data_IF_637533297914
#
_entry.id   IF_637533297914
#
_cell.length_a   1.000
_cell.length_b   1.000
_cell.length_c   1.000
_cell.angle_alpha   90.00
_cell.angle_beta   90.00
_cell.angle_gamma   90.00
#
_symmetry.space_group_name_H-M   'P 1'
#
loop_
_entity.id
_entity.type
_entity.pdbx_description
1 polymer ?
#
# COMPACT_ATOMS: atom_id res chain seq x y z
N UNK A 1 -23.45 7.56 10.79
CA UNK A 1 -23.35 8.89 11.83
C UNK A 1 -22.37 9.65 12.13
N UNK A 2 -21.68 8.95 12.93
CA UNK A 2 -20.35 9.05 13.26
C UNK A 2 -19.17 9.94 12.59
N UNK A 3 -18.98 9.36 11.35
CA UNK A 3 -18.30 9.79 10.16
C UNK A 3 -18.26 11.53 9.61
N UNK A 4 -20.04 11.68 9.86
CA UNK A 4 -20.40 13.13 9.22
C UNK A 4 -20.76 13.93 10.41
N UNK A 5 -20.60 13.40 11.76
CA UNK A 5 -20.50 14.06 12.86
C UNK A 5 -18.74 14.60 13.23
N UNK A 6 -17.63 13.58 12.82
CA UNK A 6 -16.42 13.70 12.96
C UNK A 6 -15.99 14.82 11.57
N UNK A 7 -16.76 14.92 9.81
CA UNK A 7 -16.20 15.60 9.49
C UNK A 7 -16.87 17.02 9.52
N UNK A 8 -17.95 17.40 10.06
CA UNK A 8 -18.76 18.41 10.49
C UNK A 8 -18.07 19.32 11.47
N UNK A 9 -17.56 18.35 12.60
CA UNK A 9 -16.92 19.40 13.95
C UNK A 9 -15.39 19.62 13.37
N UNK A 10 -14.90 18.50 12.31
CA UNK A 10 -13.60 19.05 11.86
C UNK A 10 -13.69 20.34 11.08
N UNK A 11 -14.55 20.37 10.12
CA UNK A 11 -15.02 21.34 9.05
C UNK A 11 -14.98 22.96 10.03
N UNK A 12 -16.27 22.73 11.40
CA UNK A 12 -16.78 24.07 12.33
C UNK A 12 -15.29 24.15 12.93
N UNK A 13 -14.28 23.58 13.62
CA UNK A 13 -12.92 23.77 14.29
C UNK A 13 -12.12 24.56 13.00
N UNK A 14 -12.22 24.13 12.02
CA UNK A 14 -11.08 24.28 11.13
C UNK A 14 -11.54 26.15 10.50
N UNK A 15 -12.83 26.23 10.12
CA UNK A 15 -13.36 27.34 9.90
C UNK A 15 -13.41 28.68 10.81
N UNK A 16 -13.67 28.46 12.30
CA UNK A 16 -13.30 29.39 13.14
C UNK A 16 -12.29 29.74 13.83
N UNK A 17 -10.84 28.51 13.38
CA UNK A 17 -9.64 28.80 13.36
C UNK A 17 -9.07 30.08 12.76
N UNK A 18 -9.56 29.47 11.43
CA UNK A 18 -9.31 30.57 10.13
C UNK A 18 -9.71 32.04 10.53
N UNK A 19 -11.17 31.99 11.36
CA UNK A 19 -11.46 33.20 11.25
C UNK A 19 -11.08 33.78 12.54
N UNK A 20 -10.52 33.61 13.69
CA UNK A 20 -9.85 33.79 14.83
C UNK A 20 -8.44 34.31 14.36
N UNK A 21 -8.05 33.61 13.17
CA UNK A 21 -6.43 33.95 12.77
C UNK A 21 -6.78 35.30 11.90
N UNK A 22 -7.61 35.40 11.06
CA UNK A 22 -8.00 36.86 9.67
C UNK A 22 -8.16 38.04 11.29
N UNK A 23 -8.90 37.82 12.50
CA UNK A 23 -9.60 38.76 12.96
C UNK A 23 -8.32 39.12 13.67
N UNK A 24 -6.78 38.13 14.13
CA UNK A 24 -5.95 38.78 14.98
C UNK A 24 -4.82 39.51 14.11
N UNK A 25 -5.16 38.99 12.89
CA UNK A 25 -4.30 40.01 11.80
C UNK A 25 -5.09 41.23 11.51
N UNK A 26 -6.30 40.89 11.23
CA UNK A 26 -7.04 42.16 10.15
C UNK A 26 -7.44 43.50 11.34
N UNK A 27 -7.96 43.32 12.69
CA UNK A 27 -8.32 44.02 13.78
C UNK A 27 -6.88 45.37 14.29
N UNK A 28 -5.71 44.71 14.41
CA UNK A 28 -4.82 45.94 14.61
C UNK A 28 -4.29 46.81 13.47
N UNK A 29 -4.35 45.73 12.07
CA UNK A 29 -4.46 46.44 10.52
C UNK A 29 -5.49 47.89 10.54
N UNK A 30 -6.65 47.35 11.21
CA UNK A 30 -7.71 48.21 10.78
C UNK A 30 -7.54 49.53 11.95
N UNK A 31 -7.16 48.73 12.82
CA UNK A 31 -7.17 49.91 14.10
C UNK A 31 -6.10 50.92 13.49
N UNK A 32 -4.54 50.63 13.34
CA UNK A 32 -3.50 51.54 12.81
C UNK A 32 -4.30 52.48 11.52
N UNK A 33 -5.15 51.35 10.39
CA UNK A 33 -5.67 52.67 9.69
C UNK A 33 -6.87 54.11 9.91
N UNK A 34 -7.30 53.38 10.82
CA UNK A 34 -8.09 54.55 11.39
C UNK A 34 -7.96 55.60 12.34
N UNK A 35 -6.56 55.07 13.07
CA UNK A 35 -5.71 56.01 13.92
C UNK A 35 -4.90 56.90 13.15
N UNK A 36 -4.38 56.30 11.83
CA UNK A 36 -3.41 57.02 11.31
C UNK A 36 -1.68 56.84 11.59
N UNK A 37 -2.16 55.95 12.74
CA UNK A 37 -0.89 55.42 13.42
C UNK A 37 -0.20 54.19 13.16
N UNK A 38 1.02 54.10 12.54
CA UNK A 38 1.60 52.56 12.03
C UNK A 38 2.32 51.94 14.18
N UNK A 39 1.88 52.58 14.78
CA UNK A 39 2.54 52.11 16.27
C UNK A 39 1.59 50.82 16.37
N UNK A 40 0.46 50.60 16.32
CA UNK A 40 -0.35 49.58 16.56
C UNK A 40 0.22 48.52 16.09
N UNK A 41 0.12 48.23 14.79
CA UNK A 41 1.03 47.48 13.55
C UNK A 41 2.65 46.91 14.15
N UNK A 42 2.98 48.32 14.67
CA UNK A 42 4.36 47.94 14.76
C UNK A 42 4.13 47.12 16.57
N UNK A 43 3.69 47.35 17.36
CA UNK A 43 3.23 46.83 18.48
C UNK A 43 3.14 45.50 18.36
N UNK A 44 1.99 45.21 17.73
CA UNK A 44 1.90 43.87 17.17
C UNK A 44 2.82 43.26 16.87
N UNK A 45 3.19 43.91 16.13
CA UNK A 45 4.58 42.95 15.11
C UNK A 45 6.30 42.93 16.09
N UNK A 46 6.12 43.42 17.15
CA UNK A 46 6.82 43.45 18.10
C UNK A 46 6.47 43.03 19.12
N UNK A 47 5.30 42.09 19.52
CA UNK A 47 4.68 41.52 20.49
C UNK A 47 5.49 39.75 20.21
N UNK A 48 6.89 40.09 20.80
CA UNK A 48 7.02 38.51 20.82
C UNK A 48 6.27 37.46 21.64
N UNK A 49 5.36 37.00 19.92
CA UNK A 49 4.53 36.07 20.08
C UNK A 49 5.46 34.54 21.03
N UNK A 50 4.44 34.45 21.98
CA UNK A 50 5.55 33.91 23.31
C UNK A 50 5.74 32.48 22.78
N UNK A 51 6.82 31.84 22.83
CA UNK A 51 7.26 31.41 22.02
C UNK A 51 6.56 29.87 22.37
N UNK A 52 5.50 29.48 23.24
CA UNK A 52 4.66 28.84 23.65
C UNK A 52 3.63 28.62 22.86
N UNK A 53 2.99 29.99 21.59
CA UNK A 53 2.14 29.67 20.53
C UNK A 53 2.77 29.65 19.72
N UNK A 54 3.87 29.68 19.03
CA UNK A 54 4.83 29.29 17.86
C UNK A 54 4.88 27.77 18.24
N UNK A 55 5.18 26.68 19.26
CA UNK A 55 5.15 25.58 19.60
C UNK A 55 4.01 25.21 19.69
N UNK A 56 3.18 25.83 20.06
CA UNK A 56 1.17 25.00 19.61
C UNK A 56 1.04 25.11 18.22
N UNK A 57 1.39 26.27 17.61
CA UNK A 57 1.09 26.02 15.80
C UNK A 57 2.24 25.09 14.98
N UNK A 58 2.73 24.33 15.70
CA UNK A 58 4.21 23.57 15.03
C UNK A 58 3.51 22.40 15.90
N UNK A 59 2.72 22.11 16.78
CA UNK A 59 2.40 20.97 17.09
C UNK A 59 1.33 20.56 16.36
N UNK A 60 0.29 21.26 15.91
CA UNK A 60 -0.73 21.46 15.50
C UNK A 60 -0.58 21.11 14.31
N UNK A 61 0.22 21.58 13.62
CA UNK A 61 0.56 21.66 11.95
C UNK A 61 1.23 19.80 11.81
N UNK A 62 1.86 19.18 12.78
CA UNK A 62 2.49 18.05 12.57
C UNK A 62 1.40 17.21 12.83
N UNK A 63 0.60 17.46 13.65
CA UNK A 63 -0.82 16.51 13.99
C UNK A 63 -1.32 16.44 13.23
N UNK A 64 -1.82 17.68 12.41
CA UNK A 64 -2.97 17.84 11.02
C UNK A 64 -1.94 17.34 9.98
N UNK A 65 -0.73 17.19 9.61
CA UNK A 65 0.49 16.79 8.51
C UNK A 65 0.17 15.32 8.71
N UNK A 66 0.31 14.70 10.17
CA UNK A 66 0.20 13.07 10.67
C UNK A 66 -1.39 12.44 10.03
N UNK A 67 -2.41 13.06 10.90
CA UNK A 67 -3.58 12.78 10.05
C UNK A 67 -4.08 13.19 8.55
N UNK A 68 -3.52 13.83 7.72
CA UNK A 68 -3.75 13.95 6.40
C UNK A 68 -2.89 13.17 5.48
N UNK A 69 -1.88 12.93 6.29
CA UNK A 69 -1.13 11.54 5.58
C UNK A 69 -1.87 10.11 5.97
N UNK A 70 -2.23 10.32 7.01
CA UNK A 70 -3.06 8.55 7.09
C UNK A 70 -4.43 8.53 6.57
N UNK A 71 -5.05 9.54 5.70
CA UNK A 71 -6.23 9.52 5.24
C UNK A 71 -6.42 9.20 3.68
N UNK A 72 -5.47 8.80 3.12
CA UNK A 72 -5.56 8.15 1.94
C UNK A 72 -5.24 6.44 2.38
N UNK A 73 -6.88 6.16 2.00
CA UNK A 73 -6.54 4.82 2.34
C UNK A 73 -6.04 4.17 1.42
N UNK A 74 -4.54 3.21 2.10
CA UNK A 74 -4.18 2.59 0.87
C UNK A 74 -5.36 1.42 0.61
N UNK A 75 -5.31 1.38 -0.99
CA UNK A 75 -6.10 0.76 -1.25
C UNK A 75 -5.46 -0.80 -1.36
N UNK A 76 -5.69 -1.64 -0.31
CA UNK A 76 -5.46 -2.90 -0.20
C UNK A 76 -5.99 -3.62 -1.36
N UNK A 77 -5.42 -3.82 -2.27
CA UNK A 77 -5.76 -4.80 -3.06
C UNK A 77 -6.21 -5.65 -2.60
N UNK A 78 -7.14 -6.51 -3.11
CA UNK A 78 -7.73 -7.62 -2.61
C UNK A 78 -6.73 -8.95 -3.34
N UNK A 79 -6.31 -9.65 -2.22
CA UNK A 79 -5.19 -10.57 -2.64
C UNK A 79 -5.97 -11.27 -3.44
N UNK A 80 -5.00 -11.23 -4.46
CA UNK A 80 -5.36 -12.39 -5.61
C UNK A 80 -5.47 -13.78 -5.37
N UNK A 81 -6.88 -14.44 -6.01
CA UNK A 81 -7.11 -15.77 -5.80
C UNK A 81 -5.74 -16.23 -6.55
N UNK A 82 -5.33 -17.34 -5.36
CA UNK A 82 -4.06 -17.93 -5.42
C UNK A 82 -4.64 -19.40 -5.33
N UNK A 83 -4.23 -20.50 -6.61
CA UNK A 83 -4.38 -22.36 -6.52
C UNK A 83 -3.28 -22.08 -7.27
N UNK A 84 -3.59 -23.80 -7.01
CA UNK A 84 -2.42 -24.74 -7.12
C UNK A 84 -2.91 -25.88 -8.55
N UNK A 85 -2.29 -25.67 -9.18
CA UNK A 85 -2.36 -26.81 -10.72
C UNK A 85 -1.22 -27.40 -10.56
N UNK A 86 -1.38 -29.21 -10.66
CA UNK A 86 -0.79 -30.31 -11.42
C UNK A 86 -0.34 -30.58 -12.52
N UNK A 87 1.25 -30.76 -12.63
CA UNK A 87 1.19 -30.96 -14.26
C UNK A 87 3.06 -31.32 -13.98
N UNK A 88 3.05 -32.23 -15.34
CA UNK A 88 4.03 -33.11 -15.02
C UNK A 88 4.92 -33.75 -13.86
N UNK A 89 4.39 -34.27 -12.69
CA UNK A 89 5.13 -34.67 -11.18
C UNK A 89 5.45 -33.48 -10.76
N UNK A 90 4.78 -31.83 -10.68
CA UNK A 90 5.04 -30.44 -10.27
C UNK A 90 3.62 -29.86 -10.12
N UNK A 91 4.18 -28.98 -8.74
CA UNK A 91 2.73 -28.14 -8.47
C UNK A 91 2.97 -26.87 -8.42
N UNK A 92 2.46 -26.01 -9.53
CA UNK A 92 2.79 -24.61 -9.98
C UNK A 92 1.29 -24.17 -8.91
N UNK A 93 1.85 -23.14 -8.48
CA UNK A 93 1.22 -21.87 -8.37
C UNK A 93 0.77 -20.72 -9.04
N UNK A 94 -0.60 -21.01 -9.46
CA UNK A 94 -1.21 -19.90 -10.40
C UNK A 94 -1.84 -18.79 -9.74
N UNK A 95 -2.05 -17.50 -10.27
CA UNK A 95 -2.48 -16.39 -9.41
C UNK A 95 -3.43 -15.96 -11.11
N UNK A 96 -4.76 -15.52 -9.93
CA UNK A 96 -5.77 -15.14 -10.71
C UNK A 96 -6.07 -13.95 -10.60
N UNK A 97 -6.10 -12.66 -11.82
CA UNK A 97 -5.95 -11.18 -11.31
C UNK A 97 -7.16 -11.10 -12.19
N UNK A 98 -8.03 -10.20 -11.40
CA UNK A 98 -9.41 -10.13 -11.12
C UNK A 98 -9.41 -9.65 -13.12
N UNK A 99 -8.66 -9.75 -14.17
CA UNK A 99 -8.82 -8.92 -15.36
C UNK A 99 -8.90 -9.70 -16.68
N UNK A 100 -9.09 -11.18 -16.29
CA UNK A 100 -9.08 -12.24 -17.18
C UNK A 100 -7.65 -12.78 -17.32
N UNK A 101 -6.93 -12.27 -16.74
CA UNK A 101 -4.88 -12.78 -16.78
C UNK A 101 -4.45 -14.05 -15.41
N UNK A 102 -3.79 -14.52 -16.18
CA UNK A 102 -3.48 -15.11 -14.80
C UNK A 102 -1.52 -15.06 -14.56
N UNK A 103 -0.93 -15.53 -13.56
CA UNK A 103 0.37 -15.50 -13.66
C UNK A 103 0.77 -16.42 -13.17
N UNK A 104 1.71 -17.62 -13.67
CA UNK A 104 1.67 -18.73 -13.15
C UNK A 104 3.22 -18.73 -12.18
N UNK A 105 4.17 -18.71 -11.31
CA UNK A 105 4.94 -18.90 -10.75
C UNK A 105 6.50 -19.83 -11.63
N UNK A 106 7.21 -18.73 -11.50
CA UNK A 106 8.14 -19.38 -12.69
C UNK A 106 9.38 -20.86 -11.69
N UNK A 107 9.22 -20.85 -10.09
CA UNK A 107 9.26 -21.74 -9.87
C UNK A 107 8.35 -22.86 -9.31
N UNK A 108 8.55 -23.85 -9.65
CA UNK A 108 7.36 -25.11 -9.34
C UNK A 108 7.68 -25.35 -7.78
N UNK A 109 6.63 -26.09 -7.45
CA UNK A 109 6.59 -26.94 -6.12
C UNK A 109 7.08 -28.25 -6.09
N UNK A 110 7.58 -28.83 -5.18
CA UNK A 110 7.24 -30.29 -4.95
C UNK A 110 6.23 -30.84 -4.91
N UNK A 111 5.65 -32.09 -5.60
CA UNK A 111 4.84 -32.88 -5.93
C UNK A 111 3.94 -33.42 -4.27
N UNK A 112 5.19 -33.88 -3.46
CA UNK A 112 5.38 -34.53 -2.08
C UNK A 112 5.50 -33.63 -1.04
N UNK A 113 6.42 -32.73 -1.48
CA UNK A 113 6.25 -31.31 -0.19
C UNK A 113 5.97 -30.46 0.07
N UNK A 114 5.25 -29.95 -1.41
CA UNK A 114 4.75 -28.30 -1.34
C UNK A 114 5.62 -27.78 -1.67
N UNK A 115 6.84 -28.13 -1.21
CA UNK A 115 8.24 -27.07 -0.73
C UNK A 115 8.62 -26.19 -2.45
N UNK A 116 9.25 -24.75 -2.28
CA UNK A 116 10.01 -24.49 -3.71
C UNK A 116 10.80 -24.87 -3.92
N UNK A 117 11.47 -25.51 -4.96
CA UNK A 117 12.50 -25.87 -5.36
C UNK A 117 13.80 -24.96 -5.52
N UNK A 118 14.44 -25.06 -5.52
CA UNK A 118 16.03 -23.99 -4.77
C UNK A 118 17.07 -24.28 -5.43
N UNK A 119 17.46 -23.30 -6.22
CA UNK A 119 18.85 -23.67 -7.00
C UNK A 119 20.01 -23.60 -6.46
N UNK A 120 21.08 -24.79 -6.80
CA UNK A 120 21.85 -25.70 -6.02
C UNK A 120 22.94 -25.25 -7.07
N UNK A 121 24.23 -24.84 -6.12
CA UNK A 121 25.65 -24.76 -7.03
C UNK A 121 25.80 -25.04 -8.16
N UNK A 122 25.92 -26.09 -8.77
CA UNK A 122 25.47 -26.82 -9.72
C UNK A 122 24.77 -26.23 -10.55
N UNK A 123 23.64 -25.20 -10.85
CA UNK A 123 23.27 -24.72 -11.81
C UNK A 123 21.75 -25.67 -12.09
N UNK A 124 21.36 -26.83 -10.88
CA UNK A 124 20.25 -26.94 -10.61
C UNK A 124 19.25 -27.20 -9.60
N UNK A 125 17.99 -27.41 -10.11
CA UNK A 125 16.93 -27.03 -9.35
C UNK A 125 16.34 -28.39 -8.75
N UNK A 126 16.65 -28.22 -7.13
CA UNK A 126 16.35 -29.52 -6.22
C UNK A 126 14.91 -28.86 -5.36
N UNK A 127 14.45 -29.93 -4.89
CA UNK A 127 13.75 -29.72 -3.73
C UNK A 127 14.31 -29.49 -2.15
N UNK A 128 13.77 -28.84 -1.68
CA UNK A 128 14.41 -28.74 -0.38
C UNK A 128 14.80 -29.42 0.28
N UNK A 129 13.22 -30.50 0.54
CA UNK A 129 13.09 -31.50 1.31
C UNK A 129 13.00 -33.17 1.19
N UNK A 130 14.39 -32.70 -0.52
CA UNK A 130 14.52 -34.44 -0.96
C UNK A 130 15.44 -34.72 -0.37
N UNK A 131 16.07 -34.56 0.84
CA UNK A 131 17.08 -35.42 1.78
C UNK A 131 16.34 -35.59 2.85
N UNK A 132 15.85 -37.36 3.00
CA UNK A 132 15.87 -38.39 4.05
C UNK A 132 13.75 -38.65 3.56
N UNK A 133 13.76 -38.05 2.98
CA UNK A 133 11.80 -38.16 2.31
C UNK A 133 11.85 -39.25 0.78
N UNK A 134 10.76 -39.95 1.16
CA UNK A 134 10.37 -40.44 -0.19
C UNK A 134 9.87 -39.56 -1.74
N UNK A 135 10.83 -38.38 -1.54
CA UNK A 135 10.95 -37.55 -2.80
C UNK A 135 11.63 -38.26 -3.81
N UNK A 136 11.04 -38.55 -4.97
CA UNK A 136 11.48 -38.30 -6.11
C UNK A 136 11.59 -37.13 -6.91
N UNK A 137 12.53 -36.85 -5.94
CA UNK A 137 13.17 -35.05 -6.11
C UNK A 137 13.84 -35.25 -7.48
N UNK A 138 13.00 -34.96 -9.03
CA UNK A 138 13.11 -35.13 -10.38
C UNK A 138 14.17 -33.37 -10.30
N UNK A 139 15.38 -33.65 -10.46
CA UNK A 139 16.75 -32.51 -10.85
C UNK A 139 16.34 -32.28 -11.83
N UNK A 140 15.78 -30.69 -11.94
CA UNK A 140 15.36 -29.88 -12.95
C UNK A 140 16.52 -28.85 -13.71
N UNK A 141 17.11 -29.11 -15.02
CA UNK A 141 17.82 -27.80 -15.53
C UNK A 141 17.25 -26.61 -15.97
N UNK A 142 18.03 -25.54 -15.74
CA UNK A 142 17.58 -24.33 -16.13
C UNK A 142 16.30 -24.04 -17.50
N UNK A 143 17.46 -25.24 -18.52
CA UNK A 143 17.00 -24.67 -19.92
C UNK A 143 15.32 -26.08 -19.85
N UNK A 144 15.26 -26.35 -18.79
CA UNK A 144 13.70 -27.44 -18.78
C UNK A 144 12.89 -26.87 -18.11
N UNK A 145 13.13 -25.71 -16.94
CA UNK A 145 12.55 -25.26 -16.18
C UNK A 145 11.62 -24.41 -17.02
N UNK A 146 12.18 -23.51 -18.26
CA UNK A 146 11.45 -22.93 -19.27
C UNK A 146 10.21 -23.09 -19.99
N UNK A 147 10.77 -24.55 -20.34
CA UNK A 147 9.49 -26.00 -20.79
C UNK A 147 8.15 -26.33 -19.88
N UNK A 148 8.68 -26.70 -18.82
CA UNK A 148 7.13 -26.73 -17.89
C UNK A 148 6.82 -25.64 -17.67
N UNK A 149 7.49 -24.90 -17.43
CA UNK A 149 6.58 -23.24 -16.99
C UNK A 149 5.70 -23.10 -17.95
N UNK A 150 5.94 -23.26 -19.47
CA UNK A 150 5.06 -22.93 -20.07
C UNK A 150 4.29 -23.59 -20.83
N UNK A 151 4.17 -24.96 -20.03
CA UNK A 151 3.21 -25.97 -20.22
C UNK A 151 1.81 -25.72 -19.20
N UNK A 152 2.64 -25.74 -17.78
CA UNK A 152 1.93 -25.36 -16.71
C UNK A 152 1.31 -23.90 -17.35
N UNK A 153 1.72 -22.61 -17.81
CA UNK A 153 0.74 -21.73 -18.07
C UNK A 153 -0.24 -21.84 -19.11
N UNK A 154 0.18 -23.08 -20.18
CA UNK A 154 -0.90 -23.22 -21.21
C UNK A 154 -2.03 -23.54 -20.09
N UNK A 155 -2.06 -24.74 -19.34
CA UNK A 155 -2.75 -25.42 -18.32
C UNK A 155 -3.27 -24.51 -17.90
N UNK A 156 -2.77 -23.09 -16.96
CA UNK A 156 -3.85 -22.36 -16.24
C UNK A 156 -4.59 -21.66 -16.70
N UNK A 157 -4.23 -21.21 -18.05
CA UNK A 157 -4.50 -20.53 -19.33
C UNK A 157 -5.99 -21.21 -19.95
N UNK A 158 -6.07 -22.42 -19.87
CA UNK A 158 -6.99 -23.34 -20.43
C UNK A 158 -8.57 -23.99 -19.03
N UNK A 159 -7.84 -23.56 -17.82
CA UNK A 159 -8.72 -23.70 -16.75
C UNK A 159 -9.38 -22.57 -16.66
N UNK A 160 -8.44 -21.64 -16.44
CA UNK A 160 -9.61 -20.20 -16.66
C UNK A 160 -9.97 -19.98 -17.30
N UNK A 161 -9.90 -19.71 -18.75
CA UNK A 161 -11.19 -19.77 -19.93
C UNK A 161 -12.23 -20.54 -20.16
N UNK A 162 -12.34 -21.72 -19.53
CA UNK A 162 -12.80 -22.54 -19.29
C UNK A 162 -14.04 -22.07 -18.47
N UNK A 163 -13.61 -21.73 -17.64
CA UNK A 163 -14.66 -21.18 -16.16
C UNK A 163 -15.30 -19.96 -16.38
N UNK A 164 -14.57 -18.89 -17.44
CA UNK A 164 -15.52 -18.08 -18.17
C UNK A 164 -16.31 -18.13 -19.14
N UNK A 165 -16.01 -19.61 -19.84
CA UNK A 165 -17.17 -19.57 -20.80
C UNK A 165 -18.86 -20.16 -19.90
N UNK A 166 -18.45 -20.20 -18.93
CA UNK A 166 -19.98 -20.89 -18.10
C UNK A 166 -20.74 -19.80 -17.73
N UNK A 167 -21.05 -18.66 -17.66
CA UNK A 167 -21.92 -18.10 -17.56
C UNK A 167 -22.99 -17.36 -18.29
#
# INVERSE_FOLDING_TARGET
>A
MIKVLKKFISSFIQNVFIAVMITIITVPVLVSLVTGTLDALIQYLSFNAPVWMVLLCTLISIIYAHFSRSKEPKFIEPEPERFLIEDSDFKWRVIDHKNGYSSVDQIPLCFVHESEYVLTPGNQYICRESIGSNCKAKIIEPSDLTFYWNMAKSKANSIINKYETKH
#
